data_IF_843164806104
#
_entry.id   IF_843164806104
#
_cell.length_a   1.000
_cell.length_b   1.000
_cell.length_c   1.000
_cell.angle_alpha   90.00
_cell.angle_beta   90.00
_cell.angle_gamma   90.00
#
_symmetry.space_group_name_H-M   'P 1'
#
loop_
_entity.id
_entity.type
_entity.pdbx_description
1 polymer ?
#
# COMPACT_ATOMS: atom_id res chain seq x y z
N UNK A 1 0.35 -1.20 -17.67
CA UNK A 1 1.67 -1.31 -17.08
C UNK A 1 2.07 -2.48 -16.53
N UNK A 2 3.03 -3.07 -16.21
CA UNK A 2 3.01 -4.29 -15.52
C UNK A 2 4.45 -4.08 -14.36
N UNK A 3 4.10 -3.98 -12.86
CA UNK A 3 4.96 -3.72 -11.30
C UNK A 3 6.22 -4.54 -12.04
N UNK A 4 7.52 -3.84 -12.05
CA UNK A 4 8.35 -4.83 -11.88
C UNK A 4 8.86 -4.71 -10.57
N UNK A 5 8.51 -6.29 -9.83
CA UNK A 5 8.65 -6.63 -8.58
C UNK A 5 10.90 -7.11 -8.31
N UNK A 6 10.83 -6.60 -6.90
CA UNK A 6 12.37 -6.58 -6.92
C UNK A 6 13.06 -8.42 -7.07
N UNK A 7 14.40 -8.82 -6.87
CA UNK A 7 14.40 -10.27 -6.83
C UNK A 7 13.88 -10.95 -5.81
N UNK A 8 13.05 -10.36 -4.79
CA UNK A 8 12.49 -11.07 -3.61
C UNK A 8 10.70 -11.16 -3.76
N UNK A 9 10.04 -10.25 -4.59
CA UNK A 9 9.13 -10.04 -5.25
C UNK A 9 8.63 -9.04 -5.03
N UNK A 10 9.16 -8.22 -4.43
CA UNK A 10 8.18 -7.01 -4.05
C UNK A 10 9.17 -5.64 -4.04
N UNK A 11 7.88 -4.66 -4.04
CA UNK A 11 8.33 -3.28 -4.35
C UNK A 11 7.59 -2.23 -3.61
N UNK A 12 8.22 -1.40 -3.37
CA UNK A 12 8.15 -0.35 -2.05
C UNK A 12 6.77 0.36 -2.41
N UNK A 13 5.99 0.39 -1.65
CA UNK A 13 5.10 1.34 -1.80
C UNK A 13 4.71 2.92 -0.93
N UNK A 14 4.27 3.63 -1.55
CA UNK A 14 4.76 5.01 -0.45
C UNK A 14 3.02 5.58 -0.69
N UNK A 15 2.78 5.84 0.58
CA UNK A 15 1.42 5.85 0.71
C UNK A 15 1.19 7.57 1.47
N UNK A 16 0.61 8.55 0.79
CA UNK A 16 0.23 9.68 0.75
C UNK A 16 -0.89 10.24 1.37
N UNK A 17 -1.09 11.25 2.04
CA UNK A 17 -2.45 11.98 2.50
C UNK A 17 -2.65 12.71 0.90
N UNK A 18 -4.29 12.80 0.76
CA UNK A 18 -4.30 13.46 -0.40
C UNK A 18 -4.74 14.65 -0.75
N UNK A 19 -4.81 15.24 0.69
CA UNK A 19 -5.04 16.87 1.07
C UNK A 19 -3.90 17.35 1.77
N UNK A 20 -3.18 16.81 2.53
CA UNK A 20 -1.81 17.58 2.85
C UNK A 20 -1.02 17.14 2.21
N UNK A 21 -0.98 16.09 1.34
CA UNK A 21 0.18 15.42 0.51
C UNK A 21 1.24 15.07 1.65
N UNK A 22 1.17 15.01 2.86
CA UNK A 22 2.09 14.41 3.38
C UNK A 22 2.17 12.59 3.27
N UNK A 23 3.46 12.06 3.61
CA UNK A 23 3.73 10.90 2.93
C UNK A 23 3.69 10.35 4.55
N UNK A 24 3.03 8.95 4.51
CA UNK A 24 2.13 9.14 5.71
C UNK A 24 2.95 7.44 6.57
N UNK A 25 3.28 7.10 5.29
CA UNK A 25 4.43 5.48 5.58
C UNK A 25 4.31 4.81 3.57
N UNK A 26 5.78 3.84 4.37
CA UNK A 26 6.27 3.07 3.30
C UNK A 26 6.39 1.71 3.52
N UNK A 27 5.99 0.68 2.90
CA UNK A 27 5.69 -0.43 3.08
C UNK A 27 5.97 -1.39 2.16
N UNK A 28 5.86 -2.72 2.24
CA UNK A 28 6.56 -3.52 0.74
C UNK A 28 5.09 -3.96 0.55
N UNK A 29 4.82 -4.03 -1.21
CA UNK A 29 4.06 -5.26 -1.54
C UNK A 29 4.65 -6.30 -2.23
N UNK A 30 4.01 -7.79 -1.80
CA UNK A 30 4.14 -8.49 -3.00
C UNK A 30 3.00 -8.30 -4.10
N UNK A 31 2.91 -9.07 -5.18
CA UNK A 31 1.57 -9.31 -6.22
C UNK A 31 0.60 -9.61 -5.22
N UNK A 32 0.64 -10.12 -4.34
CA UNK A 32 -0.35 -10.61 -4.11
C UNK A 32 -1.37 -9.22 -2.72
N UNK A 33 -0.56 -8.49 -2.11
CA UNK A 33 -0.95 -7.63 -1.71
C UNK A 33 -1.29 -6.34 -2.46
N UNK A 34 -0.80 -6.30 -3.42
CA UNK A 34 -0.90 -5.12 -4.72
C UNK A 34 -2.23 -5.55 -5.03
N UNK A 35 -2.67 -6.70 -5.46
CA UNK A 35 -4.18 -7.39 -6.06
C UNK A 35 -5.16 -6.80 -5.12
N UNK A 36 -4.52 -7.62 -3.53
CA UNK A 36 -5.55 -7.21 -2.50
C UNK A 36 -5.72 -5.93 -2.18
N UNK A 37 -5.16 -5.11 -2.30
CA UNK A 37 -5.14 -3.73 -2.53
C UNK A 37 -6.03 -2.96 -2.94
N UNK A 38 -5.80 -3.33 -4.34
CA UNK A 38 -6.64 -2.89 -5.72
C UNK A 38 -8.22 -3.31 -5.00
N UNK A 39 -8.48 -4.37 -4.80
CA UNK A 39 -9.83 -5.31 -4.57
C UNK A 39 -10.58 -4.51 -3.88
N UNK A 40 -9.88 -4.09 -2.53
CA UNK A 40 -10.67 -3.78 -1.29
C UNK A 40 -10.57 -2.56 -1.09
N UNK A 41 -9.25 -1.88 -1.76
CA UNK A 41 -9.57 -0.09 -1.98
C UNK A 41 -8.76 0.48 -0.35
N UNK A 42 -7.78 -1.06 0.23
CA UNK A 42 -7.76 -0.53 1.57
C UNK A 42 -6.22 -1.14 1.40
N UNK A 43 -4.91 -0.25 2.40
CA UNK A 43 -3.88 -0.41 1.89
C UNK A 43 -3.33 -1.78 2.59
N UNK A 44 -3.15 -2.66 2.00
CA UNK A 44 -2.52 -4.29 2.25
C UNK A 44 -0.91 -4.23 1.62
N UNK A 45 -0.31 -4.65 2.38
CA UNK A 45 1.06 -5.08 2.55
C UNK A 45 1.72 -6.06 2.53
N UNK A 46 3.06 -6.60 2.36
CA UNK A 46 3.60 -7.92 2.32
C UNK A 46 4.67 -7.65 3.87
N UNK A 47 4.30 -8.83 4.88
CA UNK A 47 5.38 -8.15 5.29
C UNK A 47 6.85 -9.18 5.49
N UNK A 48 7.44 -8.55 5.59
CA UNK A 48 8.85 -9.45 5.35
C UNK A 48 9.34 -10.35 6.52
N UNK A 49 9.11 -9.75 7.67
CA UNK A 49 9.61 -11.00 9.00
C UNK A 49 8.51 -11.83 9.31
N UNK A 50 7.44 -11.68 8.64
CA UNK A 50 6.48 -12.90 9.47
C UNK A 50 5.42 -13.50 8.29
N UNK A 51 6.49 -13.13 6.59
CA UNK A 51 5.47 -13.82 5.68
C UNK A 51 4.11 -13.94 5.29
N UNK A 52 3.51 -12.95 5.13
CA UNK A 52 2.29 -12.66 5.50
C UNK A 52 1.71 -11.35 5.02
N UNK A 53 0.74 -11.33 4.57
CA UNK A 53 -0.16 -10.01 4.33
C UNK A 53 -0.64 -9.57 5.51
N UNK A 54 -0.76 -8.33 5.51
CA UNK A 54 -1.65 -7.27 6.58
C UNK A 54 -1.99 -5.93 5.61
N UNK A 55 -3.24 -5.86 6.52
CA UNK A 55 -4.04 -4.60 6.10
C UNK A 55 -3.72 -3.69 7.23
N UNK A 56 -3.17 -2.48 6.70
CA UNK A 56 -3.33 -1.35 7.62
C UNK A 56 -4.47 -0.93 8.27
N UNK A 57 -4.70 -0.78 9.92
CA UNK A 57 -5.76 -1.23 10.42
C UNK A 57 -6.44 -2.21 10.83
N UNK A 58 -5.86 -2.75 10.40
CA UNK A 58 -6.52 -4.20 10.70
C UNK A 58 -6.53 -4.66 12.60
N UNK A 59 -5.73 -4.39 13.08
CA UNK A 59 -5.68 -4.05 14.58
C UNK A 59 -6.41 -3.26 15.15
N UNK A 60 -6.39 -1.69 14.65
CA UNK A 60 -6.76 -0.57 15.50
C UNK A 60 -8.17 -0.33 14.76
N UNK A 61 -8.96 -0.98 13.36
CA UNK A 61 -9.98 -0.08 13.21
C UNK A 61 -9.73 0.90 12.07
N UNK A 62 -8.55 1.28 12.09
CA UNK A 62 -8.29 2.60 11.15
C UNK A 62 -7.70 2.54 9.75
N UNK A 63 -8.63 1.90 8.74
CA UNK A 63 -8.26 1.36 7.63
C UNK A 63 -7.64 2.64 6.85
N UNK A 64 -7.07 2.36 5.57
CA UNK A 64 -6.90 3.69 4.92
C UNK A 64 -7.64 3.11 3.74
N UNK A 65 -8.28 4.18 3.20
CA UNK A 65 -8.70 4.16 1.95
C UNK A 65 -8.00 4.56 1.20
N UNK A 66 -7.57 3.49 -0.35
CA UNK A 66 -7.37 4.62 -1.47
C UNK A 66 -8.20 5.57 -2.20
N UNK A 67 -8.24 6.61 -1.98
CA UNK A 67 -8.52 7.62 -3.45
C UNK A 67 -8.01 7.36 -4.75
N UNK A 68 -6.41 7.28 -5.01
CA UNK A 68 -5.75 7.15 -6.03
C UNK A 68 -4.66 6.68 -6.41
N UNK A 69 -4.11 5.80 -7.18
CA UNK A 69 -3.14 4.52 -7.28
C UNK A 69 -2.19 5.52 -8.55
N UNK A 70 -1.03 5.33 -8.25
CA UNK A 70 -0.28 5.66 -9.71
C UNK A 70 1.12 4.43 -9.15
N UNK A 71 1.40 4.09 -10.19
CA UNK A 71 2.68 3.20 -10.09
C UNK A 71 3.35 3.34 -11.52
N UNK A 72 5.05 3.60 -10.90
CA UNK A 72 5.98 3.39 -12.04
C UNK A 72 6.86 1.95 -12.23
N UNK A 73 7.38 1.82 -12.85
CA UNK A 73 8.32 0.42 -12.80
C UNK A 73 8.44 -0.36 -11.58
N UNK A 74 8.73 0.39 -10.94
CA UNK A 74 9.45 -0.19 -10.00
C UNK A 74 8.86 0.37 -8.53
N UNK A 75 8.07 1.20 -8.30
CA UNK A 75 7.11 1.59 -6.97
C UNK A 75 5.65 1.47 -7.10
N UNK A 76 5.09 1.23 -5.91
CA UNK A 76 3.51 1.88 -6.07
C UNK A 76 3.45 3.17 -5.24
N UNK A 77 3.13 3.76 -5.63
CA UNK A 77 1.92 5.25 -5.06
C UNK A 77 0.91 5.63 -5.06
N UNK A 78 -0.15 5.97 -4.02
CA UNK A 78 -1.25 5.41 -3.72
C UNK A 78 -1.66 7.04 -2.80
N UNK A 79 -2.29 7.81 -2.80
CA UNK A 79 -2.86 8.77 -1.92
C UNK A 79 -4.42 8.16 -1.28
N UNK A 80 -4.37 8.34 -0.31
CA UNK A 80 -5.39 8.04 0.89
C UNK A 80 -6.46 9.13 0.84
N UNK A 81 -7.70 9.16 1.72
CA UNK A 81 -8.18 10.47 1.97
C UNK A 81 -7.32 10.10 4.13
N UNK A 82 -8.17 11.45 4.16
CA UNK A 82 -7.13 11.57 5.75
C UNK A 82 -7.62 10.64 6.94
N UNK A 83 -6.68 10.18 7.65
CA UNK A 83 -7.57 9.24 8.38
C UNK A 83 -8.12 9.55 9.75
N UNK A 84 -9.27 9.14 9.23
CA UNK A 84 -10.17 9.54 10.49
C UNK A 84 -9.73 9.34 12.38
N UNK A 85 -9.48 10.48 12.55
CA UNK A 85 -8.85 10.95 14.36
C UNK A 85 -9.93 10.38 15.47
#
# INVERSE_FOLDING_TARGET
>A
MTIKYDSNGLVPAIIQDASTKNVLMLGYMNEEAYQKTLETKQVTFFSRSKQRLWTKGEESGNFLEIISTQFSLNRFFSEISSPIK
#
